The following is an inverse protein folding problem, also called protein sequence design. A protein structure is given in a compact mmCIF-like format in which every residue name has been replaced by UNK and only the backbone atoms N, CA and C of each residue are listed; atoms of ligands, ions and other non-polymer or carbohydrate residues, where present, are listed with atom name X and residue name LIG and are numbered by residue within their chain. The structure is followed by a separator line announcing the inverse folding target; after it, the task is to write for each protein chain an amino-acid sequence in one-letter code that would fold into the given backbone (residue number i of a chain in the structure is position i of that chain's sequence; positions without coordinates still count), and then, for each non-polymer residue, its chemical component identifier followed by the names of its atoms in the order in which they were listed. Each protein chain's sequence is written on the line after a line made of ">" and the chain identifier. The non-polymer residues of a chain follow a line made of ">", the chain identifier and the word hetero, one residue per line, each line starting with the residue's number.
data_IF_951294314687
#
_entry.id   IF_951294314687
#
_cell.length_a   1.000
_cell.length_b   1.000
_cell.length_c   1.000
_cell.angle_alpha   90.00
_cell.angle_beta   90.00
_cell.angle_gamma   90.00
#
_symmetry.space_group_name_H-M   'P 1'
#
loop_
_entity.id
_entity.type
_entity.pdbx_description
1 polymer ?
#
# COMPACT_ATOMS: atom_id res chain seq x y z
N UNK A 1 10.31 71.43 9.30
CA UNK A 1 11.50 71.05 9.25
C UNK A 1 10.79 69.49 10.13
N UNK A 2 10.69 68.24 9.34
CA UNK A 2 10.07 67.14 10.06
C UNK A 2 9.67 66.87 10.95
N UNK A 3 9.14 66.04 11.58
CA UNK A 3 8.53 65.20 12.73
C UNK A 3 7.28 63.67 11.76
N UNK A 4 8.64 62.92 11.43
CA UNK A 4 8.05 61.27 10.78
C UNK A 4 7.29 60.57 12.03
N UNK A 5 6.08 60.08 12.25
CA UNK A 5 5.48 59.33 13.04
C UNK A 5 5.54 58.23 12.05
N UNK A 6 6.39 57.17 12.39
CA UNK A 6 6.20 56.23 11.46
C UNK A 6 5.03 55.32 11.61
N UNK A 7 3.83 55.05 10.34
CA UNK A 7 2.74 54.30 11.17
C UNK A 7 3.29 52.41 11.09
N UNK A 8 3.01 51.84 12.18
CA UNK A 8 3.28 50.82 11.62
C UNK A 8 1.96 49.75 11.64
N UNK A 9 2.75 49.36 10.34
CA UNK A 9 1.10 48.40 9.33
C UNK A 9 1.18 47.13 9.73
N UNK A 10 0.00 47.18 10.79
CA UNK A 10 -0.37 45.83 11.39
C UNK A 10 -0.86 44.88 10.32
N UNK A 11 0.06 43.85 10.14
CA UNK A 11 0.16 42.74 9.00
C UNK A 11 -1.40 42.31 9.48
N UNK A 12 -2.54 42.03 8.65
CA UNK A 12 -3.54 41.15 9.09
C UNK A 12 -2.80 39.48 8.57
N UNK A 13 -2.47 38.73 9.32
CA UNK A 13 -2.51 37.71 9.61
C UNK A 13 -3.76 37.10 8.68
N UNK A 14 -3.65 36.52 8.23
CA UNK A 14 -4.62 35.29 7.29
C UNK A 14 -4.90 34.13 7.41
N UNK A 15 -5.89 34.18 8.50
CA UNK A 15 -6.17 32.87 9.38
C UNK A 15 -6.37 31.80 7.93
N UNK A 16 -5.36 31.28 8.03
CA UNK A 16 -5.38 29.55 7.31
C UNK A 16 -6.20 28.87 7.54
N UNK A 17 -7.08 28.59 6.40
CA UNK A 17 -7.91 28.01 6.68
C UNK A 17 -7.99 26.44 6.43
N UNK A 18 -7.48 25.66 7.27
CA UNK A 18 -7.71 24.83 8.05
C UNK A 18 -9.05 24.05 7.34
N UNK A 19 -10.10 23.35 7.09
CA UNK A 19 -11.14 22.48 6.94
C UNK A 19 -11.34 21.68 5.99
N UNK A 20 -10.64 20.86 5.18
CA UNK A 20 -10.73 20.30 4.05
C UNK A 20 -10.02 18.73 4.16
N UNK A 21 -9.28 18.52 5.04
CA UNK A 21 -8.22 17.54 5.91
C UNK A 21 -8.95 16.67 6.93
N UNK A 22 -10.22 16.98 7.75
CA UNK A 22 -10.83 16.03 8.03
C UNK A 22 -11.83 15.38 7.90
N UNK A 23 -12.35 15.78 6.44
CA UNK A 23 -13.66 15.38 6.06
C UNK A 23 -12.83 14.16 4.91
N UNK A 24 -11.80 14.67 3.97
CA UNK A 24 -10.88 13.49 3.40
C UNK A 24 -10.76 12.16 4.07
N UNK A 25 -10.21 12.64 5.79
CA UNK A 25 -9.80 11.39 6.20
C UNK A 25 -11.02 10.55 6.91
N UNK A 26 -11.83 11.46 7.25
CA UNK A 26 -12.99 10.39 7.67
C UNK A 26 -14.22 9.47 6.40
N UNK A 27 -14.18 10.64 5.32
CA UNK A 27 -14.93 9.98 4.28
C UNK A 27 -14.08 8.81 3.55
N UNK A 28 -12.32 8.52 3.73
CA UNK A 28 -11.94 7.36 3.27
C UNK A 28 -11.95 6.84 3.99
N UNK A 29 -11.68 6.55 5.94
CA UNK A 29 -12.12 5.59 6.32
C UNK A 29 -13.48 5.13 6.30
N UNK A 30 -14.44 5.64 6.45
CA UNK A 30 -15.52 5.49 6.21
C UNK A 30 -15.83 4.20 4.79
N UNK A 31 -15.00 4.75 3.64
CA UNK A 31 -15.96 4.09 2.54
C UNK A 31 -14.58 2.58 2.61
N UNK A 32 -13.21 2.58 3.34
CA UNK A 32 -12.55 1.59 3.96
C UNK A 32 -13.80 0.56 4.25
N UNK A 33 -14.25 1.20 5.55
CA UNK A 33 -15.32 0.43 5.93
C UNK A 33 -16.60 -0.41 5.37
N UNK A 34 -17.14 0.41 4.57
CA UNK A 34 -18.15 0.49 3.56
C UNK A 34 -17.62 -0.60 2.67
N UNK A 35 -16.59 -1.09 2.00
CA UNK A 35 -16.09 -1.69 0.91
C UNK A 35 -15.88 -2.74 2.38
N UNK A 36 -15.40 -2.44 3.35
CA UNK A 36 -15.10 -4.55 4.18
C UNK A 36 -16.11 -4.93 4.09
N UNK A 37 -17.29 -4.36 4.24
CA UNK A 37 -18.72 -4.77 4.60
C UNK A 37 -19.32 -5.45 3.35
N UNK A 38 -19.04 -4.61 2.13
CA UNK A 38 -19.47 -4.87 0.35
C UNK A 38 -18.90 -5.95 0.31
N UNK A 39 -17.35 -6.31 0.87
CA UNK A 39 -16.90 -7.76 0.41
C UNK A 39 -17.61 -8.59 1.12
N UNK A 40 -17.96 -8.51 2.44
CA UNK A 40 -18.48 -9.33 3.26
C UNK A 40 -19.80 -10.00 2.88
N UNK A 41 -20.17 -9.07 2.40
CA UNK A 41 -21.75 -8.99 1.54
C UNK A 41 -21.88 -9.99 0.21
N UNK A 42 -20.89 -9.92 -0.47
CA UNK A 42 -20.64 -10.66 -1.84
C UNK A 42 -20.67 -12.26 -1.59
N UNK A 43 -19.52 -12.04 -0.56
CA UNK A 43 -19.37 -13.22 -0.67
C UNK A 43 -20.01 -14.61 0.48
N UNK A 44 -20.94 -13.54 1.78
CA UNK A 44 -21.81 -14.13 1.86
C UNK A 44 -23.37 -14.52 0.93
N UNK A 45 -22.99 -13.64 -0.25
CA UNK A 45 -24.64 -13.70 -1.28
C UNK A 45 -23.96 -14.61 -2.14
N UNK A 46 -22.79 -15.29 -2.45
CA UNK A 46 -21.82 -16.25 -3.18
C UNK A 46 -22.35 -17.47 -2.56
N UNK A 47 -22.34 -18.12 -1.00
CA UNK A 47 -22.77 -18.92 -0.32
C UNK A 47 -24.06 -19.64 -1.39
N UNK A 48 -24.17 -20.95 -1.46
CA UNK A 48 -24.94 -21.96 -1.73
C UNK A 48 -26.33 -21.84 -0.87
N UNK A 49 -27.50 -22.31 -1.56
CA UNK A 49 -28.53 -22.87 -0.59
C UNK A 49 -27.98 -24.09 0.76
N UNK A 50 -27.40 -24.37 0.32
CA UNK A 50 -27.12 -25.88 1.25
C UNK A 50 -26.06 -25.26 2.07
N UNK A 51 -24.90 -24.47 1.81
CA UNK A 51 -24.56 -23.83 2.28
C UNK A 51 -24.81 -23.00 3.65
N UNK A 52 -26.05 -22.31 2.84
CA UNK A 52 -26.69 -21.33 3.67
C UNK A 52 -27.37 -21.97 4.91
N UNK A 53 -28.13 -22.97 4.61
CA UNK A 53 -28.89 -24.00 5.53
C UNK A 53 -27.86 -24.91 6.69
N UNK A 54 -26.67 -25.67 5.99
CA UNK A 54 -25.53 -25.57 7.20
C UNK A 54 -25.36 -24.96 8.28
N UNK A 55 -25.16 -23.42 7.77
CA UNK A 55 -24.83 -22.42 8.86
C UNK A 55 -26.65 -22.09 9.66
N UNK A 56 -27.23 -22.26 9.24
CA UNK A 56 -28.64 -22.19 9.36
C UNK A 56 -29.42 -21.28 9.22
N UNK A 57 -29.19 -20.42 8.12
CA UNK A 57 -29.52 -19.27 7.67
C UNK A 57 -30.31 -19.22 6.36
N UNK A 58 -30.69 -18.06 6.20
CA UNK A 58 -32.10 -17.83 4.85
C UNK A 58 -31.36 -16.60 4.25
N UNK A 59 -31.48 -16.26 3.04
CA UNK A 59 -31.41 -15.13 1.63
C UNK A 59 -31.83 -13.96 2.72
N UNK A 60 -33.03 -13.82 3.40
CA UNK A 60 -33.91 -13.19 3.65
C UNK A 60 -33.80 -12.20 4.44
N UNK A 61 -32.69 -13.29 6.16
CA UNK A 61 -32.13 -12.53 6.78
C UNK A 61 -30.81 -11.28 7.08
N UNK A 62 -30.20 -11.76 5.62
CA UNK A 62 -28.88 -10.94 5.15
C UNK A 62 -29.46 -9.52 4.86
N UNK A 63 -30.47 -9.40 4.10
CA UNK A 63 -31.43 -8.36 3.37
C UNK A 63 -31.94 -7.75 5.28
N UNK A 64 -32.15 -8.73 6.20
CA UNK A 64 -33.17 -7.95 7.11
C UNK A 64 -31.85 -6.89 8.19
N UNK A 65 -30.60 -7.80 7.95
CA UNK A 65 -29.66 -7.12 9.00
C UNK A 65 -28.43 -6.43 8.77
N UNK A 66 -28.70 -5.91 7.07
CA UNK A 66 -28.05 -4.67 6.40
C UNK A 66 -28.95 -4.27 6.34
N UNK A 67 -30.33 -3.83 6.80
CA UNK A 67 -30.94 -2.68 6.55
C UNK A 67 -31.81 -2.46 7.54
N UNK A 68 -31.64 -2.85 8.91
CA UNK A 68 -31.89 -2.25 9.98
C UNK A 68 -30.19 -2.29 10.81
N UNK A 69 -29.72 -1.20 10.85
CA UNK A 69 -28.35 -0.68 11.46
C UNK A 69 -28.87 -0.45 13.28
N UNK A 70 -29.22 -1.21 14.00
CA UNK A 70 -29.38 -0.65 15.37
C UNK A 70 -30.13 -1.27 16.34
N UNK A 71 -29.35 -3.05 16.32
CA UNK A 71 -29.79 -3.35 17.28
C UNK A 71 -29.02 -3.61 18.40
N UNK A 72 -28.48 -2.85 19.13
CA UNK A 72 -27.96 -2.86 20.89
C UNK A 72 -27.76 -4.16 21.28
N UNK A 73 -26.74 -5.31 21.41
CA UNK A 73 -26.32 -6.97 21.88
C UNK A 73 -26.84 -6.77 23.30
N UNK A 74 -27.76 -5.58 23.97
CA UNK A 74 -28.28 -6.09 25.07
C UNK A 74 -30.15 -6.43 25.34
N UNK A 75 -30.72 -6.62 24.74
CA UNK A 75 -31.61 -6.50 24.14
C UNK A 75 -32.01 -8.00 24.05
N UNK A 76 -32.91 -8.73 24.86
CA UNK A 76 -32.92 -10.19 24.26
C UNK A 76 -34.17 -9.81 23.54
N UNK A 77 -34.75 -10.70 22.74
CA UNK A 77 -36.10 -11.46 22.62
C UNK A 77 -35.56 -12.59 21.61
N UNK A 78 -35.39 -13.73 22.04
CA UNK A 78 -35.27 -15.04 21.59
C UNK A 78 -36.24 -15.27 20.02
N UNK A 79 -35.50 -15.29 19.10
CA UNK A 79 -35.68 -16.91 18.42
C UNK A 79 -34.38 -17.55 18.55
N UNK A 80 -34.96 -18.71 18.09
CA UNK A 80 -33.53 -19.76 18.24
C UNK A 80 -32.44 -19.95 17.09
N UNK A 81 -32.86 -19.08 16.14
CA UNK A 81 -32.20 -18.70 14.71
C UNK A 81 -30.99 -18.00 14.35
N UNK A 82 -31.80 -16.73 14.99
CA UNK A 82 -30.50 -15.47 14.74
C UNK A 82 -29.54 -15.17 16.04
N UNK A 83 -29.22 -15.94 16.27
CA UNK A 83 -27.76 -15.72 17.12
C UNK A 83 -27.03 -16.65 16.68
N UNK A 84 -27.32 -17.91 15.96
CA UNK A 84 -26.55 -18.77 15.07
C UNK A 84 -25.87 -18.19 14.03
N UNK A 85 -26.70 -17.38 13.36
CA UNK A 85 -26.21 -16.24 12.23
C UNK A 85 -25.36 -14.81 12.66
N UNK A 86 -25.43 -13.82 13.33
CA UNK A 86 -24.49 -13.49 14.38
C UNK A 86 -23.35 -13.98 14.84
N UNK A 87 -23.37 -15.54 15.04
CA UNK A 87 -22.01 -15.97 16.05
C UNK A 87 -21.28 -16.02 14.41
N UNK A 88 -22.01 -16.48 13.55
CA UNK A 88 -21.12 -17.49 12.23
C UNK A 88 -20.91 -16.40 11.43
N UNK A 89 -21.57 -15.30 11.13
CA UNK A 89 -21.52 -14.32 10.09
C UNK A 89 -19.68 -13.43 11.19
N UNK A 90 -19.99 -13.54 12.32
CA UNK A 90 -18.86 -12.74 13.50
C UNK A 90 -17.65 -13.37 13.27
N UNK A 91 -18.36 -14.82 13.23
CA UNK A 91 -16.64 -15.59 12.90
C UNK A 91 -15.83 -15.73 11.54
N UNK A 92 -16.80 -15.36 10.31
CA UNK A 92 -16.40 -15.00 9.02
C UNK A 92 -16.21 -13.92 8.80
N UNK A 93 -16.49 -12.72 9.55
CA UNK A 93 -15.93 -11.68 9.98
C UNK A 93 -14.59 -11.51 10.70
N UNK A 94 -14.54 -12.54 11.73
CA UNK A 94 -13.15 -12.56 12.68
C UNK A 94 -11.94 -13.08 11.70
N UNK A 95 -12.45 -14.13 10.86
CA UNK A 95 -11.45 -14.93 9.80
C UNK A 95 -11.18 -14.39 8.90
N UNK A 96 -11.90 -13.55 8.04
CA UNK A 96 -11.55 -12.39 7.02
C UNK A 96 -10.69 -11.23 7.33
N UNK A 97 -11.25 -10.46 8.53
CA UNK A 97 -10.25 -9.42 9.53
C UNK A 97 -8.96 -10.27 9.76
N UNK A 98 -9.18 -11.34 10.47
CA UNK A 98 -7.99 -11.55 10.66
C UNK A 98 -7.04 -12.89 9.65
N UNK A 99 -7.53 -12.69 8.31
CA UNK A 99 -6.80 -13.08 7.07
C UNK A 99 -6.33 -11.69 6.10
N UNK A 100 -6.39 -10.81 6.13
CA UNK A 100 -6.11 -9.44 6.10
C UNK A 100 -4.78 -8.80 7.07
N UNK A 101 -5.72 -8.59 8.29
CA UNK A 101 -4.83 -8.54 9.68
C UNK A 101 -3.57 -10.01 9.38
N UNK A 102 -3.57 -11.24 9.24
CA UNK A 102 -2.38 -11.79 8.99
C UNK A 102 -1.99 -11.70 7.57
N UNK A 103 -2.52 -11.72 6.43
CA UNK A 103 -1.41 -10.70 5.15
C UNK A 103 -0.65 -9.48 5.93
N UNK A 104 -1.15 -8.75 6.62
CA UNK A 104 -0.22 -7.62 6.90
C UNK A 104 0.71 -7.84 7.85
N UNK A 105 0.26 -8.60 9.19
CA UNK A 105 1.02 -9.12 10.01
C UNK A 105 2.40 -10.11 9.84
N UNK A 106 1.89 -11.11 8.85
CA UNK A 106 2.84 -11.99 7.93
C UNK A 106 3.96 -10.92 7.37
N UNK A 107 3.26 -10.31 6.52
CA UNK A 107 4.15 -9.34 5.72
C UNK A 107 5.07 -8.49 6.18
N UNK A 108 4.54 -7.89 7.55
CA UNK A 108 5.55 -7.03 8.30
C UNK A 108 6.26 -7.71 9.16
N UNK A 109 5.99 -8.90 9.72
CA UNK A 109 6.86 -9.91 10.58
C UNK A 109 7.53 -10.46 9.70
N UNK A 110 7.68 -10.83 8.68
CA UNK A 110 8.59 -11.35 7.73
C UNK A 110 9.39 -10.37 7.12
N UNK A 111 8.85 -9.01 6.89
CA UNK A 111 9.99 -8.10 6.28
C UNK A 111 11.03 -7.46 7.86
N UNK A 112 9.86 -7.42 9.13
CA UNK A 112 10.71 -7.35 10.63
C UNK A 112 11.58 -8.38 10.66
N UNK A 113 11.56 -9.31 10.36
CA UNK A 113 12.54 -11.01 10.04
C UNK A 113 13.91 -10.96 9.40
N UNK A 114 13.48 -10.40 8.07
CA UNK A 114 14.41 -10.26 7.08
C UNK A 114 15.14 -8.43 7.94
N UNK A 115 14.61 -7.96 8.30
CA UNK A 115 15.45 -6.84 8.54
C UNK A 115 16.04 -7.57 10.21
N UNK A 116 15.65 -8.35 10.84
CA UNK A 116 16.19 -8.44 12.49
C UNK A 116 17.13 -9.70 12.21
N UNK A 117 16.76 -10.52 11.48
CA UNK A 117 17.69 -11.70 11.01
C UNK A 117 18.42 -11.54 10.13
N UNK A 118 20.23 -11.04 10.39
CA UNK A 118 20.74 -10.74 9.56
C UNK A 118 20.87 -12.16 8.01
N UNK A 119 20.16 -12.65 7.72
CA UNK A 119 19.93 -14.36 7.50
C UNK A 119 20.12 -14.09 5.56
N UNK A 120 21.15 -15.56 5.32
CA UNK A 120 22.02 -15.32 3.97
C UNK A 120 20.48 -15.54 3.01
N UNK A 121 21.11 -14.78 1.58
CA UNK A 121 20.37 -14.88 0.39
C UNK A 121 19.19 -15.80 -0.21
N UNK A 122 18.15 -15.22 -0.39
CA UNK A 122 17.61 -16.84 -1.02
C UNK A 122 18.12 -16.32 -2.34
N UNK A 123 18.47 -17.37 -3.37
CA UNK A 123 19.32 -17.76 -4.20
C UNK A 123 18.93 -16.99 -5.58
N UNK A 124 19.66 -16.60 -6.15
CA UNK A 124 19.85 -16.04 -7.27
C UNK A 124 19.53 -14.44 -7.80
N UNK A 125 20.40 -14.01 -6.99
CA UNK A 125 20.87 -12.44 -7.49
C UNK A 125 22.62 -12.30 -7.60
N UNK A 126 22.67 -11.87 -9.10
CA UNK A 126 24.26 -11.68 -8.79
C UNK A 126 24.99 -11.20 -7.89
N UNK A 127 26.00 -11.01 -7.20
CA UNK A 127 26.09 -9.84 -6.38
C UNK A 127 27.20 -9.34 -7.00
N UNK A 128 27.61 -9.40 -8.03
CA UNK A 128 28.39 -8.32 -8.13
C UNK A 128 28.11 -7.12 -9.26
N UNK A 129 28.72 -5.89 -8.81
CA UNK A 129 29.00 -4.60 -8.50
C UNK A 129 28.21 -4.53 -10.01
N UNK A 130 27.16 -3.81 -10.36
CA UNK A 130 26.99 -3.04 -12.15
C UNK A 130 27.66 -1.68 -12.12
N UNK A 131 28.25 -1.75 -13.38
CA UNK A 131 28.81 -0.57 -13.64
C UNK A 131 28.05 0.64 -14.17
N UNK A 132 26.88 0.54 -14.98
CA UNK A 132 25.88 1.08 -15.46
C UNK A 132 24.83 0.51 -15.98
N UNK A 133 23.46 1.18 -15.95
CA UNK A 133 21.97 0.82 -16.23
C UNK A 133 21.86 0.38 -17.09
N UNK A 134 22.80 0.83 -18.34
CA UNK A 134 22.88 -0.15 -19.87
C UNK A 134 23.23 -1.70 -19.86
N UNK A 135 23.97 -2.04 -18.88
CA UNK A 135 24.09 -3.12 -18.13
C UNK A 135 23.77 -3.95 -17.68
N UNK A 136 22.01 -3.43 -17.14
CA UNK A 136 20.86 -4.17 -16.73
C UNK A 136 20.51 -4.55 -17.50
N UNK A 137 19.60 -5.80 -17.28
CA UNK A 137 18.54 -6.42 -18.13
C UNK A 137 17.48 -5.69 -17.83
N UNK A 138 16.24 -5.52 -18.83
CA UNK A 138 14.88 -5.39 -18.16
C UNK A 138 14.51 -6.65 -17.26
N UNK A 139 13.94 -5.81 -16.24
CA UNK A 139 13.18 -7.08 -15.27
C UNK A 139 11.60 -7.50 -15.43
N UNK A 140 11.07 -6.22 -15.53
CA UNK A 140 9.75 -6.28 -15.92
C UNK A 140 9.47 -4.72 -16.87
N UNK A 141 8.18 -5.22 -17.58
CA UNK A 141 7.28 -4.02 -18.67
C UNK A 141 6.10 -3.94 -17.94
N UNK A 142 5.96 -2.62 -17.39
CA UNK A 142 4.41 -2.85 -16.62
C UNK A 142 3.74 -1.91 -17.36
N UNK A 143 1.99 -1.67 -17.72
CA UNK A 143 1.47 -0.57 -18.12
C UNK A 143 1.40 0.50 -17.15
N UNK A 144 1.56 1.52 -17.20
CA UNK A 144 0.83 2.31 -16.08
C UNK A 144 -0.18 3.62 -16.75
N UNK A 145 -1.09 4.48 -15.95
CA UNK A 145 -1.96 5.64 -16.68
C UNK A 145 -3.12 4.43 -17.16
N UNK A 146 -3.36 3.45 -16.59
CA UNK A 146 -4.64 2.55 -17.01
C UNK A 146 -6.07 2.93 -16.01
N UNK A 147 -5.83 4.01 -14.47
CA UNK A 147 -6.87 4.64 -14.06
C UNK A 147 -6.99 5.88 -14.12
N UNK A 148 -8.10 6.09 -13.71
CA UNK A 148 -8.27 7.93 -13.58
C UNK A 148 -8.09 8.43 -12.55
N UNK A 149 -8.26 7.48 -11.60
CA UNK A 149 -8.30 8.16 -9.64
C UNK A 149 -7.79 6.88 -8.89
N UNK A 150 -6.94 7.44 -8.10
CA UNK A 150 -6.39 6.51 -6.83
C UNK A 150 -7.50 5.75 -5.95
N UNK A 151 -8.74 5.91 -6.30
CA UNK A 151 -10.00 5.18 -6.15
C UNK A 151 -10.06 4.44 -6.23
N UNK A 152 -10.45 4.18 -8.02
CA UNK A 152 -10.55 3.26 -9.22
C UNK A 152 -9.66 2.13 -9.10
N UNK A 153 -8.41 2.52 -8.83
CA UNK A 153 -6.52 2.00 -8.55
C UNK A 153 -7.03 1.08 -7.37
N UNK A 154 -7.42 1.64 -6.08
CA UNK A 154 -7.44 0.54 -5.15
C UNK A 154 -8.47 0.11 -5.00
N UNK A 155 -9.47 0.11 -5.62
CA UNK A 155 -10.82 -0.81 -6.11
C UNK A 155 -10.20 -2.38 -6.63
N UNK A 156 -9.43 -1.53 -7.83
CA UNK A 156 -9.38 -2.94 -8.60
C UNK A 156 -8.41 -3.64 -8.32
N UNK A 157 -7.23 -3.40 -7.17
CA UNK A 157 -5.99 -3.76 -6.41
C UNK A 157 -7.05 -4.79 -5.08
N UNK A 158 -8.41 -4.39 -4.80
CA UNK A 158 -9.39 -5.14 -3.96
C UNK A 158 -10.20 -6.10 -4.48
N UNK A 159 -10.31 -5.58 -5.79
CA UNK A 159 -11.05 -6.63 -6.90
C UNK A 159 -10.30 -8.04 -6.85
N UNK A 160 -8.91 -8.10 -7.05
CA UNK A 160 -7.94 -9.09 -7.50
C UNK A 160 -7.32 -9.71 -6.18
N UNK A 161 -7.65 -9.34 -5.01
CA UNK A 161 -7.28 -10.18 -3.44
C UNK A 161 -5.97 -9.31 -3.16
N UNK A 162 -5.46 -8.21 -3.78
CA UNK A 162 -4.05 -7.34 -3.41
C UNK A 162 -4.99 -6.88 -2.11
N UNK A 163 -3.80 -6.82 -1.49
CA UNK A 163 -4.21 -5.87 0.15
C UNK A 163 -3.36 -5.09 0.30
N UNK A 164 -3.46 -3.87 0.60
CA UNK A 164 -3.42 -3.00 0.90
C UNK A 164 -2.74 -2.73 2.43
N UNK A 165 -1.75 -2.46 3.01
CA UNK A 165 -1.23 -2.13 4.33
C UNK A 165 -1.85 -0.38 4.79
N UNK A 166 -2.24 -0.25 5.49
CA UNK A 166 -2.88 0.99 6.16
C UNK A 166 -1.93 2.13 5.96
N UNK A 167 -0.38 2.10 6.24
CA UNK A 167 0.32 3.13 5.42
C UNK A 167 0.08 3.72 4.12
N UNK A 168 0.08 2.66 3.19
CA UNK A 168 0.37 2.53 1.60
C UNK A 168 -0.97 2.94 1.25
N UNK A 169 -2.22 2.60 1.29
CA UNK A 169 -3.69 3.27 1.48
C UNK A 169 -3.75 4.82 1.76
N UNK A 170 -2.70 5.01 2.63
CA UNK A 170 -2.95 6.41 3.41
C UNK A 170 -2.31 7.53 2.26
N UNK A 171 -1.25 6.58 1.79
CA UNK A 171 -0.34 7.42 0.84
C UNK A 171 -0.92 7.34 -0.82
N UNK A 172 -1.81 6.44 -1.09
CA UNK A 172 -2.81 6.36 -2.15
C UNK A 172 -3.56 7.37 -1.94
N UNK A 173 -4.43 7.82 -1.00
CA UNK A 173 -5.14 8.80 -0.84
C UNK A 173 -4.97 10.42 -0.59
N UNK A 174 -3.71 10.47 -0.87
CA UNK A 174 -2.52 11.38 -0.87
C UNK A 174 -2.83 12.13 -1.79
N UNK A 175 -3.16 14.11 -2.25
CA UNK A 175 -3.34 14.36 -3.14
C UNK A 175 -2.12 14.40 -4.17
N UNK A 176 -0.51 14.16 -3.43
CA UNK A 176 0.96 14.17 -3.70
C UNK A 176 0.80 12.93 -4.20
N UNK A 177 0.24 11.47 -4.38
CA UNK A 177 -0.01 10.79 -4.93
C UNK A 177 -0.87 11.18 -6.79
N UNK A 178 0.38 10.61 -7.72
CA UNK A 178 -0.64 11.12 -8.99
C UNK A 178 -0.77 9.64 -9.70
N UNK A 179 -1.67 10.12 -10.67
CA UNK A 179 -1.55 8.59 -11.85
C UNK A 179 -1.29 9.71 -12.77
N UNK A 180 -0.64 8.86 -14.14
CA UNK A 180 -0.71 9.39 -15.55
C UNK A 180 -2.23 9.38 -15.73
N UNK A 181 -2.06 10.32 -16.75
CA UNK A 181 -3.52 10.60 -17.59
C UNK A 181 -2.99 9.91 -19.02
N UNK A 182 -2.02 9.53 -19.36
CA UNK A 182 -1.32 8.90 -20.68
C UNK A 182 -0.83 7.25 -19.93
N UNK A 183 -1.88 6.33 -20.88
CA UNK A 183 -0.97 5.19 -20.81
C UNK A 183 0.02 4.87 -21.17
N UNK A 184 0.96 3.93 -20.83
CA UNK A 184 2.17 4.37 -21.09
C UNK A 184 3.04 2.65 -20.68
N UNK A 185 4.01 2.01 -21.38
CA UNK A 185 5.10 1.19 -21.08
C UNK A 185 6.16 1.41 -19.64
N UNK A 186 6.30 1.28 -18.83
CA UNK A 186 7.23 1.59 -17.84
C UNK A 186 7.97 0.30 -18.03
N UNK A 187 9.77 0.55 -18.40
CA UNK A 187 10.53 -0.71 -18.31
C UNK A 187 11.09 -0.67 -16.42
N UNK A 188 11.03 -2.04 -15.85
CA UNK A 188 11.72 -1.81 -14.58
C UNK A 188 12.75 -2.52 -14.09
N UNK A 189 13.63 -2.12 -13.51
CA UNK A 189 15.48 -2.65 -13.24
C UNK A 189 15.23 -3.22 -12.00
N UNK A 190 15.44 -4.28 -11.35
CA UNK A 190 16.13 -5.02 -10.41
C UNK A 190 17.23 -4.76 -9.61
N UNK A 191 17.57 -4.24 -8.50
CA UNK A 191 18.41 -4.18 -8.08
C UNK A 191 18.42 -3.92 -6.79
N UNK A 192 19.57 -4.80 -5.80
CA UNK A 192 19.91 -4.45 -4.94
C UNK A 192 21.16 -3.87 -4.29
N UNK A 193 20.87 -2.91 -3.14
CA UNK A 193 22.30 -2.03 -2.43
C UNK A 193 23.24 -2.56 -2.70
N UNK A 194 23.50 -4.00 -2.44
CA UNK A 194 24.96 -4.85 -2.91
C UNK A 194 25.40 -4.64 -4.82
N UNK A 195 24.28 -4.70 -4.90
CA UNK A 195 24.97 -4.70 -6.52
C UNK A 195 24.75 -3.23 -7.45
N UNK A 196 24.27 -2.04 -5.91
CA UNK A 196 25.10 -0.80 -6.31
C UNK A 196 26.62 -0.40 -5.79
N UNK A 197 27.33 -1.21 -5.01
CA UNK A 197 28.21 -1.37 -4.44
C UNK A 197 28.35 -1.37 -2.92
N UNK A 198 27.12 -1.42 -2.37
CA UNK A 198 27.44 -1.28 -0.73
C UNK A 198 27.54 -2.48 0.26
N UNK A 199 28.69 -2.02 0.40
CA UNK A 199 28.96 -3.61 0.86
C UNK A 199 28.74 -4.03 2.31
N UNK A 200 28.28 -2.96 3.29
CA UNK A 200 28.13 -2.61 4.58
C UNK A 200 26.35 -3.60 4.60
N UNK A 201 26.28 -4.38 5.67
CA UNK A 201 25.01 -4.73 5.72
C UNK A 201 23.62 -4.09 5.67
N UNK A 202 23.58 -2.79 5.76
CA UNK A 202 22.91 -1.70 5.09
C UNK A 202 23.25 -0.41 4.69
N UNK A 203 22.30 0.55 3.88
CA UNK A 203 22.95 1.61 3.23
C UNK A 203 21.19 2.22 4.05
N UNK A 204 22.04 3.60 3.44
CA UNK A 204 20.72 4.85 3.64
C UNK A 204 20.07 4.99 2.25
N UNK A 205 18.50 4.81 2.59
CA UNK A 205 17.40 4.84 1.42
C UNK A 205 18.34 6.72 0.38
N UNK A 206 19.03 7.45 1.03
CA UNK A 206 19.54 8.74 0.42
C UNK A 206 21.00 8.34 -0.41
N UNK A 207 21.50 7.51 0.58
CA UNK A 207 22.89 6.74 0.01
C UNK A 207 22.35 5.89 -1.65
N UNK A 208 21.77 5.19 -1.20
CA UNK A 208 20.98 4.38 -2.24
C UNK A 208 20.75 5.22 -3.44
N UNK A 209 19.89 5.96 -3.35
CA UNK A 209 18.92 6.39 -4.16
C UNK A 209 19.98 7.73 -5.40
N UNK A 210 21.46 8.05 -4.31
CA UNK A 210 22.73 8.96 -4.91
C UNK A 210 23.12 7.70 -6.35
N UNK A 211 23.29 6.67 -5.52
CA UNK A 211 23.76 5.77 -6.18
C UNK A 211 23.17 5.22 -7.60
N UNK A 212 22.38 5.07 -7.25
CA UNK A 212 21.12 4.45 -8.57
C UNK A 212 21.81 5.34 -9.54
N UNK A 213 21.27 6.79 -9.10
CA UNK A 213 21.32 7.89 -10.16
C UNK A 213 22.23 7.96 -10.88
N UNK A 214 23.73 8.06 -9.75
CA UNK A 214 24.96 8.14 -10.99
C UNK A 214 25.43 7.34 -11.53
N UNK A 215 24.57 5.75 -11.32
CA UNK A 215 25.00 4.73 -12.65
C UNK A 215 23.60 5.04 -13.56
N UNK A 216 22.73 5.86 -13.75
CA UNK A 216 21.79 6.10 -14.78
C UNK A 216 20.59 5.58 -14.45
N UNK A 217 20.67 4.79 -13.33
CA UNK A 217 19.29 4.68 -13.08
C UNK A 217 18.36 5.85 -12.52
N UNK A 218 16.68 5.88 -13.10
CA UNK A 218 15.74 6.99 -12.49
C UNK A 218 14.98 6.41 -11.35
N UNK A 219 14.27 7.58 -10.78
CA UNK A 219 13.15 6.69 -9.90
C UNK A 219 11.89 6.77 -10.44
N UNK A 220 11.47 5.78 -10.22
CA UNK A 220 9.63 5.60 -10.92
C UNK A 220 8.60 6.30 -9.72
N UNK A 221 7.49 6.67 -10.65
CA UNK A 221 6.54 7.50 -10.26
C UNK A 221 5.77 6.48 -9.14
N UNK A 222 5.21 7.46 -8.04
CA UNK A 222 4.55 6.38 -7.43
C UNK A 222 3.49 5.47 -7.29
N UNK A 223 2.83 5.70 -8.60
CA UNK A 223 1.84 4.77 -9.47
C UNK A 223 1.81 3.36 -9.55
N UNK A 224 3.61 3.13 -10.21
CA UNK A 224 4.06 1.91 -10.60
C UNK A 224 3.95 0.83 -9.27
N UNK A 225 4.01 1.71 -8.02
CA UNK A 225 3.69 0.04 -7.06
C UNK A 225 2.02 -0.86 -7.50
N UNK A 226 1.20 0.09 -7.28
CA UNK A 226 -0.07 -0.41 -6.92
C UNK A 226 -0.59 -0.95 -8.69
N UNK A 227 0.06 -0.28 -9.56
CA UNK A 227 0.16 -0.90 -11.43
C UNK A 227 0.67 -2.29 -11.18
N UNK A 228 2.19 -2.61 -10.56
CA UNK A 228 2.96 -3.75 -10.43
C UNK A 228 2.13 -4.61 -10.29
N UNK A 229 1.12 -4.82 -8.69
CA UNK A 229 0.66 -5.45 -8.12
C UNK A 229 -0.24 -5.72 -8.72
N UNK A 230 -0.90 -5.04 -9.70
CA UNK A 230 -2.24 -5.44 -10.36
C UNK A 230 -1.25 -6.50 -11.96
N UNK A 231 -0.60 -6.34 -12.11
CA UNK A 231 0.33 -7.38 -13.28
C UNK A 231 1.58 -8.07 -12.64
N UNK A 232 1.66 -8.91 -11.77
CA UNK A 232 2.76 -9.35 -11.21
C UNK A 232 1.81 -10.56 -9.93
N UNK A 233 0.83 -11.30 -10.45
CA UNK A 233 0.79 -12.41 -9.54
C UNK A 233 1.36 -13.63 -9.02
N UNK A 234 2.26 -13.92 -9.61
CA UNK A 234 3.07 -14.84 -9.81
C UNK A 234 4.59 -14.68 -8.76
N UNK A 235 3.91 -13.69 -8.09
CA UNK A 235 5.10 -13.00 -6.86
C UNK A 235 5.78 -13.87 -5.74
N UNK A 236 6.46 -14.85 -5.52
CA UNK A 236 6.97 -15.73 -5.29
C UNK A 236 7.18 -15.19 -3.43
N UNK A 237 6.02 -16.03 -2.75
CA UNK A 237 6.41 -16.09 -1.09
C UNK A 237 7.61 -15.60 -0.68
N UNK A 238 7.75 -14.78 0.38
CA UNK A 238 9.20 -14.16 0.91
C UNK A 238 9.54 -13.17 -0.18
N UNK A 239 9.35 -12.56 -1.28
CA UNK A 239 9.76 -11.40 -2.04
C UNK A 239 9.03 -10.46 -1.33
N UNK A 240 9.63 -9.29 -1.83
CA UNK A 240 10.03 -7.55 -1.23
C UNK A 240 10.10 -7.12 -2.53
N UNK A 241 9.87 -6.10 -3.40
CA UNK A 241 10.46 -4.94 -4.14
C UNK A 241 9.76 -3.96 -3.83
N UNK A 242 11.26 -3.18 -3.53
CA UNK A 242 10.71 -1.87 -2.85
C UNK A 242 10.56 -0.88 -4.34
N UNK A 243 9.94 0.16 -4.33
CA UNK A 243 9.48 0.59 -5.45
C UNK A 243 10.71 1.89 -5.23
N UNK A 244 11.96 2.40 -6.25
CA UNK A 244 12.65 3.07 -5.97
C UNK A 244 11.98 4.61 -6.39
N UNK A 245 11.31 4.87 -5.42
CA UNK A 245 10.18 6.42 -5.66
C UNK A 245 10.54 7.54 -4.69
N UNK A 246 10.21 9.00 -5.76
CA UNK A 246 10.26 9.77 -4.46
C UNK A 246 9.22 9.72 -3.23
N UNK A 247 9.54 9.72 -1.76
CA UNK A 247 8.45 9.71 -0.79
C UNK A 247 7.76 10.44 -0.94
N UNK A 248 6.49 9.78 -0.09
CA UNK A 248 4.83 10.59 -0.35
C UNK A 248 4.69 10.53 1.36
N UNK A 249 4.45 11.82 1.77
CA UNK A 249 4.21 12.27 3.25
C UNK A 249 2.62 12.01 3.50
N UNK A 250 3.01 11.21 4.55
CA UNK A 250 1.82 10.62 5.42
C UNK A 250 0.67 12.33 6.14
N UNK A 251 -0.47 11.78 6.13
CA UNK A 251 -0.98 13.74 6.79
C UNK A 251 0.06 13.55 8.15
N UNK A 252 0.73 13.21 8.70
CA UNK A 252 1.37 13.43 9.68
C UNK A 252 2.91 14.20 9.51
N UNK A 253 3.33 13.11 8.38
CA UNK A 253 4.30 14.49 7.82
C UNK A 253 5.73 13.31 7.38
N UNK A 254 5.23 11.72 7.52
CA UNK A 254 6.20 10.88 7.92
C UNK A 254 6.34 10.63 6.34
N UNK A 255 7.47 10.40 5.55
CA UNK A 255 7.74 9.96 4.32
C UNK A 255 7.93 8.52 4.15
N UNK A 256 6.54 7.68 3.36
CA UNK A 256 6.55 6.51 2.89
C UNK A 256 6.91 6.63 1.40
N UNK A 257 7.77 5.02 1.14
CA UNK A 257 7.92 4.53 -0.30
C UNK A 257 6.93 3.11 0.11
N UNK A 258 6.67 2.74 -1.46
CA UNK A 258 5.50 1.45 -1.32
C UNK A 258 6.78 0.77 -1.67
N UNK A 259 6.09 -1.11 -1.01
CA UNK A 259 7.00 -2.46 -1.15
C UNK A 259 5.72 -3.00 -1.72
N UNK A 260 5.95 -3.87 -2.76
CA UNK A 260 5.29 -4.43 -3.76
C UNK A 260 5.32 -6.33 -2.98
N UNK A 261 5.13 -6.88 -2.38
CA UNK A 261 5.48 -8.28 -1.34
C UNK A 261 4.34 -9.25 -1.64
N UNK A 262 5.21 -10.35 -0.81
CA UNK A 262 3.85 -11.32 -0.81
C UNK A 262 4.34 -12.37 0.76
N UNK A 263 3.66 -11.59 1.76
CA UNK A 263 4.20 -12.49 2.88
C UNK A 263 3.90 -14.05 2.98
N UNK A 264 2.92 -14.56 2.42
CA UNK A 264 2.72 -16.02 2.25
C UNK A 264 1.42 -16.10 2.77
N UNK A 265 0.60 -14.94 3.15
CA UNK A 265 -0.94 -15.06 3.71
C UNK A 265 -1.45 -14.11 2.14
N UNK A 266 -0.57 -13.71 1.33
CA UNK A 266 -1.39 -13.03 0.21
C UNK A 266 -0.44 -12.00 -0.35
N UNK A 267 -0.70 -11.58 -1.64
CA UNK A 267 -0.11 -10.14 -2.29
C UNK A 267 -0.81 -8.77 -1.69
N UNK A 268 0.46 -8.44 -1.11
CA UNK A 268 0.40 -6.81 -0.75
C UNK A 268 0.96 -5.41 -1.01
N UNK A 269 0.14 -4.64 -1.06
CA UNK A 269 1.11 -3.28 -1.23
C UNK A 269 1.34 -2.68 0.33
N UNK A 270 2.59 -2.81 0.61
CA UNK A 270 2.87 -1.98 2.07
C UNK A 270 3.67 -0.93 1.88
N UNK A 271 3.18 0.21 2.74
CA UNK A 271 4.12 1.37 3.48
C UNK A 271 5.66 1.00 4.26
N UNK A 272 6.85 1.38 3.59
CA UNK A 272 7.91 1.64 4.24
C UNK A 272 8.31 2.73 4.44
N UNK A 273 8.99 3.01 5.50
CA UNK A 273 9.66 4.05 6.17
C UNK A 273 10.72 5.09 5.18
N UNK A 274 10.64 6.10 4.22
CA UNK A 274 10.65 6.68 3.11
C UNK A 274 11.65 7.98 3.61
N UNK A 275 11.96 8.07 5.19
CA UNK A 275 13.22 8.75 5.60
C UNK A 275 14.72 8.42 4.71
N UNK A 276 15.21 9.29 4.55
CA UNK A 276 16.66 9.82 3.74
C UNK A 276 17.81 9.00 4.37
N UNK A 277 17.58 8.87 5.94
CA UNK A 277 18.45 7.73 6.85
C UNK A 277 18.12 6.78 6.79
N UNK A 278 16.65 6.42 6.56
CA UNK A 278 16.18 5.19 6.88
C UNK A 278 16.91 4.13 6.16
N UNK A 279 17.35 2.97 6.95
CA UNK A 279 18.38 2.11 6.83
C UNK A 279 17.78 0.43 5.91
N UNK A 280 18.26 0.38 5.27
CA UNK A 280 17.97 -0.67 4.23
C UNK A 280 18.62 -1.75 3.92
N UNK A 281 18.17 -2.85 4.25
CA UNK A 281 19.45 -4.13 4.04
C UNK A 281 19.66 -4.61 2.64
N UNK A 282 21.31 -4.48 2.00
CA UNK A 282 21.35 -4.55 0.79
C UNK A 282 21.28 -5.71 -0.11
N UNK A 283 20.35 -6.44 0.67
CA UNK A 283 20.18 -7.65 -0.16
C UNK A 283 18.78 -7.51 -0.94
N UNK A 284 18.29 -6.16 -0.23
CA UNK A 284 16.77 -5.92 -0.44
C UNK A 284 16.85 -5.56 -1.89
N UNK A 285 15.93 -6.36 -2.95
CA UNK A 285 15.68 -5.11 -4.37
C UNK A 285 14.90 -4.32 -4.23
N UNK A 286 15.36 -3.19 -5.44
CA UNK A 286 14.53 -1.68 -5.47
C UNK A 286 14.18 -2.38 -7.03
N UNK A 287 13.32 -1.83 -7.47
CA UNK A 287 12.63 -1.40 -8.76
C UNK A 287 13.08 -0.12 -8.86
N UNK A 288 13.47 0.17 -10.07
CA UNK A 288 14.39 1.49 -11.07
C UNK A 288 13.84 1.85 -12.28
N UNK A 289 13.61 2.61 -12.68
CA UNK A 289 13.64 3.28 -13.96
C UNK A 289 15.01 3.12 -14.87
N UNK A 290 14.89 3.25 -16.50
CA UNK A 290 15.90 4.11 -16.85
C UNK A 290 15.99 5.41 -16.48
N UNK A 291 17.01 6.29 -15.96
CA UNK A 291 17.18 7.76 -16.37
C UNK A 291 16.73 8.63 -18.07
N UNK A 292 16.09 9.59 -18.07
CA UNK A 292 15.65 10.17 -19.20
C UNK A 292 17.18 11.19 -19.20
N UNK A 293 17.81 11.30 -18.43
CA UNK A 293 18.40 12.29 -18.36
C UNK A 293 19.83 11.60 -19.22
N UNK A 294 20.25 12.56 -19.98
CA UNK A 294 21.68 12.35 -20.44
C UNK A 294 22.48 11.34 -21.01
N UNK A 295 22.21 11.59 -22.80
CA UNK A 295 23.51 11.27 -23.86
C UNK A 295 23.70 12.94 -23.65
#
# INVERSE_FOLDING_TARGET
>A
MNTAHGAVRQDRTTRSTRPTFSFFERYWGAFQERRKRARLRADLCALDKRELMDIGSTRGEIDFVVRNRSIDPRGIRSSCGGTFFIATLCTACILQFASEARAQCTARDVLQNQLRLKKTPSASMPQTPVRAAVDVPVWKTITVGTFADSFALSNALDTVGCGIETSAGEILARPTFTLSATKTNVELFAMSAAQLGFEADTASLAEIYTRAQQLGFGLAAAEVAPQLRLQYFDQPVGEFLIIGMEPIKTWNGEPIILTVANGGAGLILIGQDGSADAQISVVSPFLFVRSIAQF
#
